data_IF_895596740382
#
_entry.id   IF_895596740382
#
_cell.length_a   1.000
_cell.length_b   1.000
_cell.length_c   1.000
_cell.angle_alpha   90.00
_cell.angle_beta   90.00
_cell.angle_gamma   90.00
#
_symmetry.space_group_name_H-M   'P 1'
#
loop_
_entity.id
_entity.type
_entity.pdbx_description
1 polymer ?
#
# COMPACT_ATOMS: atom_id res chain seq x y z
N UNK A 1 -6.05 -0.38 26.87
CA UNK A 1 -6.58 0.76 25.99
C UNK A 1 -7.83 1.06 25.48
N UNK A 2 -8.52 -0.04 26.07
CA UNK A 2 -10.05 -0.33 25.92
C UNK A 2 -11.13 -1.62 26.88
N UNK A 3 -12.03 -1.32 26.97
CA UNK A 3 -13.30 -2.28 28.03
C UNK A 3 -13.72 -3.02 27.22
N UNK A 4 -13.99 -2.86 26.01
CA UNK A 4 -14.89 -3.22 25.01
C UNK A 4 -15.18 -3.12 23.71
N UNK A 5 -15.76 -3.37 22.69
CA UNK A 5 -15.13 -3.10 21.49
C UNK A 5 -16.37 -3.95 20.57
N UNK A 6 -17.06 -2.62 19.69
CA UNK A 6 -18.30 -3.34 18.50
C UNK A 6 -17.60 -3.52 17.10
N UNK A 7 -17.46 -4.50 16.35
CA UNK A 7 -17.53 -4.57 15.25
C UNK A 7 -18.08 -4.71 14.38
N UNK A 8 -18.57 -3.61 13.31
CA UNK A 8 -19.92 -3.84 12.77
C UNK A 8 -19.25 -4.17 11.18
N UNK A 9 -19.72 -5.35 10.22
CA UNK A 9 -19.49 -5.47 8.98
C UNK A 9 -18.32 -5.75 8.45
N UNK A 10 -16.94 -5.52 9.90
CA UNK A 10 -15.93 -5.79 9.46
C UNK A 10 -15.25 -6.93 10.69
N UNK A 11 -14.31 -8.02 9.86
CA UNK A 11 -13.66 -8.52 10.86
C UNK A 11 -11.82 -8.45 10.73
N UNK A 12 -11.51 -8.91 11.45
CA UNK A 12 -9.82 -8.88 11.39
C UNK A 12 -9.51 -10.00 10.47
N UNK A 13 -10.66 -11.15 10.39
CA UNK A 13 -10.43 -12.51 9.50
C UNK A 13 -10.45 -12.17 7.84
N UNK A 14 -11.03 -11.06 7.51
CA UNK A 14 -11.63 -10.33 6.16
C UNK A 14 -9.89 -10.85 5.13
N UNK A 15 -10.54 -11.33 4.21
CA UNK A 15 -8.89 -11.50 3.30
C UNK A 15 -8.81 -10.29 2.60
N UNK A 16 -9.44 -9.07 2.74
CA UNK A 16 -8.82 -8.26 2.54
C UNK A 16 -8.30 -7.25 3.80
N UNK A 17 -8.38 -7.75 5.11
CA UNK A 17 -7.89 -6.72 6.13
C UNK A 17 -6.74 -7.12 6.40
N UNK A 18 -6.01 -8.08 5.76
CA UNK A 18 -4.78 -7.82 6.10
C UNK A 18 -3.63 -8.91 5.00
N UNK A 19 -2.33 -8.21 4.42
CA UNK A 19 -1.64 -8.64 3.54
C UNK A 19 -0.27 -9.39 3.88
N UNK A 20 0.10 -10.07 3.55
CA UNK A 20 1.33 -11.05 3.92
C UNK A 20 1.82 -9.74 3.43
N UNK A 21 3.57 -9.94 4.63
CA UNK A 21 4.78 -8.93 4.07
C UNK A 21 5.27 -9.02 3.09
N UNK A 22 5.57 -10.47 2.16
CA UNK A 22 5.69 -10.27 0.89
C UNK A 22 4.72 -9.55 -0.39
N UNK A 23 3.67 -9.86 0.26
CA UNK A 23 2.42 -9.32 -0.63
C UNK A 23 2.28 -7.76 -0.50
N UNK A 24 2.48 -7.17 0.44
CA UNK A 24 2.31 -5.66 0.83
C UNK A 24 3.89 -4.98 -0.03
N UNK A 25 4.86 -5.77 0.29
CA UNK A 25 6.08 -5.28 -0.73
C UNK A 25 6.03 -5.49 -1.84
N UNK A 26 5.53 -6.79 -2.51
CA UNK A 26 5.40 -6.49 -3.97
C UNK A 26 4.50 -5.55 -4.47
N UNK A 27 3.11 -5.13 -3.70
CA UNK A 27 2.52 -4.09 -3.94
C UNK A 27 2.96 -2.68 -4.04
N UNK A 28 4.10 -2.75 -2.79
CA UNK A 28 4.71 -1.21 -3.02
C UNK A 28 5.37 -0.72 -4.11
N UNK A 29 6.41 -1.97 -4.36
CA UNK A 29 7.37 -2.12 -5.75
C UNK A 29 6.45 -2.19 -7.12
N UNK A 30 4.94 -2.64 -7.09
CA UNK A 30 4.26 -2.11 -8.34
C UNK A 30 3.91 -0.81 -8.42
N UNK A 31 3.68 -0.42 -7.52
CA UNK A 31 3.17 1.05 -7.06
C UNK A 31 4.02 2.02 -7.67
N UNK A 32 5.42 1.70 -7.22
CA UNK A 32 6.62 2.26 -7.57
C UNK A 32 6.90 2.31 -9.20
N UNK A 33 6.55 1.47 -9.48
CA UNK A 33 6.68 0.93 -11.15
C UNK A 33 5.50 1.86 -11.74
N UNK A 34 4.62 2.10 -11.27
CA UNK A 34 3.11 2.68 -12.05
C UNK A 34 4.08 4.54 -12.03
N UNK A 35 4.52 4.72 -10.84
CA UNK A 35 4.76 6.18 -10.36
C UNK A 35 6.25 6.17 -11.70
N UNK A 36 7.02 5.63 -12.67
CA UNK A 36 8.02 5.48 -13.40
C UNK A 36 9.20 5.19 -11.75
N UNK A 37 9.10 5.03 -10.50
CA UNK A 37 10.19 4.35 -9.61
C UNK A 37 10.78 3.03 -9.86
N UNK A 38 11.67 2.72 -11.13
CA UNK A 38 11.81 1.72 -11.01
C UNK A 38 13.51 1.64 -10.46
N UNK A 39 13.17 0.72 -9.03
CA UNK A 39 14.08 0.48 -7.87
C UNK A 39 14.42 -1.02 -7.27
N UNK A 40 15.02 -1.27 -6.81
CA UNK A 40 15.12 -2.76 -6.74
C UNK A 40 15.45 -2.67 -4.85
N UNK A 41 15.90 -1.51 -4.68
CA UNK A 41 16.56 -1.34 -3.25
C UNK A 41 14.72 -0.42 -2.45
N UNK A 42 14.67 -0.86 -1.40
CA UNK A 42 13.61 -0.62 -0.54
C UNK A 42 13.46 0.63 -0.16
N UNK A 43 14.75 1.15 0.28
CA UNK A 43 15.19 2.49 0.78
C UNK A 43 15.02 3.65 -0.21
N UNK A 44 15.54 3.18 -1.40
CA UNK A 44 15.29 4.28 -2.48
C UNK A 44 13.72 4.67 -3.10
N UNK A 45 13.15 3.46 -2.84
CA UNK A 45 11.76 3.70 -3.21
C UNK A 45 10.96 4.40 -2.15
N UNK A 46 11.34 3.96 -1.13
CA UNK A 46 10.68 5.49 0.23
C UNK A 46 10.96 6.58 -0.58
N UNK A 47 12.51 6.99 -0.44
CA UNK A 47 12.61 7.74 -0.31
C UNK A 47 12.48 8.80 -1.23
N UNK A 48 11.78 8.07 -2.64
CA UNK A 48 11.52 8.69 -3.65
C UNK A 48 9.96 9.12 -3.67
N UNK A 49 8.93 8.14 -2.93
CA UNK A 49 7.85 8.09 -2.67
C UNK A 49 7.74 9.26 -1.70
N UNK A 50 8.48 10.09 -0.96
CA UNK A 50 7.93 10.78 -0.03
C UNK A 50 8.28 12.01 -1.60
N UNK A 51 9.05 12.03 -2.65
CA UNK A 51 9.32 13.20 -3.27
C UNK A 51 8.09 13.63 -4.26
N UNK A 52 6.98 12.63 -4.18
CA UNK A 52 5.72 12.02 -5.47
C UNK A 52 4.59 12.92 -4.64
N UNK A 53 3.82 14.13 -5.78
CA UNK A 53 2.87 14.76 -5.14
C UNK A 53 1.53 13.55 -4.32
N UNK A 54 0.59 13.62 -3.50
CA UNK A 54 0.04 12.76 -3.13
C UNK A 54 -1.03 12.58 -4.65
N UNK A 55 -1.44 13.39 -5.18
CA UNK A 55 -1.87 13.12 -6.48
C UNK A 55 -1.74 12.20 -7.32
N UNK A 56 -0.74 11.92 -7.26
CA UNK A 56 0.28 11.23 -8.50
C UNK A 56 -0.02 9.35 -7.63
N UNK A 57 0.16 9.73 -6.53
CA UNK A 57 -0.10 8.61 -5.56
C UNK A 57 -1.36 7.67 -5.78
N UNK A 58 -2.52 8.40 -5.62
CA UNK A 58 -4.03 8.26 -5.66
C UNK A 58 -3.54 7.36 -6.76
N UNK A 59 -3.61 8.70 -8.36
CA UNK A 59 -3.41 8.23 -9.72
C UNK A 59 -3.27 6.89 -10.07
N UNK A 60 -2.09 6.46 -9.55
CA UNK A 60 -1.24 5.32 -9.65
C UNK A 60 -2.06 4.32 -8.94
N UNK A 61 -2.21 4.90 -7.67
CA UNK A 61 -2.79 3.81 -6.67
C UNK A 61 -4.49 3.00 -7.20
N UNK A 62 -4.94 3.44 -8.14
CA UNK A 62 -6.59 3.24 -8.91
C UNK A 62 -6.02 3.00 -9.75
N UNK A 63 -5.27 3.03 -10.79
CA UNK A 63 -4.53 2.27 -12.12
C UNK A 63 -4.50 0.92 -11.27
N UNK A 64 -3.94 0.39 -10.33
CA UNK A 64 -3.52 -1.29 -10.04
C UNK A 64 -4.75 -1.69 -9.50
N UNK A 65 -5.90 -1.04 -9.44
CA UNK A 65 -6.97 -1.68 -8.98
C UNK A 65 -8.08 -2.12 -9.82
N UNK A 66 -7.97 -1.81 -11.50
CA UNK A 66 -8.31 -2.88 -12.35
C UNK A 66 -8.11 -4.02 -12.64
#
# INVERSE_FOLDING_TARGET
>A
LYRSSIAMSGSPLNPWGFYSIPDAVSRAFHLGRELGLITISKKTLLQKLYDVSAEEIISAARSMVV
#
